data_IF_384559617131
#
_entry.id   IF_384559617131
#
_cell.length_a   1.000
_cell.length_b   1.000
_cell.length_c   1.000
_cell.angle_alpha   90.00
_cell.angle_beta   90.00
_cell.angle_gamma   90.00
#
_symmetry.space_group_name_H-M   'P 1'
#
loop_
_entity.id
_entity.type
_entity.pdbx_description
1 polymer ?
#
# COMPACT_ATOMS: atom_id res chain seq x y z
N UNK A 1 35.75 7.87 -26.88
CA UNK A 1 35.22 8.02 -25.72
C UNK A 1 34.24 8.12 -25.06
N UNK A 2 34.30 7.86 -23.35
CA UNK A 2 33.26 6.85 -22.68
C UNK A 2 31.92 7.65 -23.29
N UNK A 3 30.82 7.82 -23.67
CA UNK A 3 29.21 7.98 -23.70
C UNK A 3 29.40 8.07 -22.42
N UNK A 4 28.85 9.48 -21.67
CA UNK A 4 27.79 9.39 -20.76
C UNK A 4 26.94 8.44 -19.97
N UNK A 5 27.34 7.41 -18.83
CA UNK A 5 26.83 6.99 -18.27
C UNK A 5 25.24 7.03 -18.21
N UNK A 6 24.16 6.54 -18.60
CA UNK A 6 22.92 6.81 -18.87
C UNK A 6 22.36 6.09 -16.97
N UNK A 7 22.59 7.61 -16.43
CA UNK A 7 21.75 7.81 -15.12
C UNK A 7 20.39 7.51 -15.53
N UNK A 8 19.06 6.49 -15.08
CA UNK A 8 18.34 5.79 -15.47
C UNK A 8 17.93 7.25 -14.19
N UNK A 9 16.68 7.99 -14.69
CA UNK A 9 16.27 9.51 -13.87
C UNK A 9 15.64 8.35 -12.79
N UNK A 10 15.75 8.92 -11.54
CA UNK A 10 14.39 8.27 -10.51
C UNK A 10 12.85 8.82 -10.95
N UNK A 11 12.18 7.41 -10.83
CA UNK A 11 10.99 7.73 -11.45
C UNK A 11 9.78 7.41 -10.07
N UNK A 12 9.37 8.60 -9.81
CA UNK A 12 8.05 8.26 -8.74
C UNK A 12 7.03 7.52 -9.10
N UNK A 13 6.50 7.29 -10.41
CA UNK A 13 5.41 6.07 -10.35
C UNK A 13 5.84 5.09 -10.18
N UNK A 14 7.08 4.69 -10.60
CA UNK A 14 7.69 3.03 -10.83
C UNK A 14 8.13 2.98 -8.84
N UNK A 15 8.75 3.76 -8.23
CA UNK A 15 9.21 3.09 -6.86
C UNK A 15 7.97 3.19 -6.62
N UNK A 16 7.02 3.94 -6.33
CA UNK A 16 5.83 3.29 -5.70
C UNK A 16 4.39 2.52 -5.83
N UNK A 17 4.58 1.93 -7.57
CA UNK A 17 3.99 1.14 -7.58
C UNK A 17 4.63 -0.39 -6.81
N UNK A 18 6.01 -0.35 -6.64
CA UNK A 18 6.89 -1.74 -6.38
C UNK A 18 6.46 -1.13 -4.84
N UNK A 19 6.25 -0.22 -4.23
CA UNK A 19 6.36 -0.42 -2.66
C UNK A 19 4.80 -0.88 -2.76
N UNK A 20 3.65 -0.26 -3.44
CA UNK A 20 2.46 -0.58 -3.23
C UNK A 20 2.38 -2.73 -3.51
N UNK A 21 2.84 -2.82 -4.46
CA UNK A 21 3.19 -4.33 -4.24
C UNK A 21 3.41 -5.34 -3.62
N UNK A 22 4.57 -4.49 -2.81
CA UNK A 22 5.21 -5.01 -1.26
C UNK A 22 4.37 -4.99 -0.58
N UNK A 23 3.58 -3.98 -0.20
CA UNK A 23 2.45 -3.44 0.70
C UNK A 23 1.34 -4.88 0.69
N UNK A 24 0.73 -4.82 -0.67
CA UNK A 24 -0.28 -6.13 -1.04
C UNK A 24 0.21 -7.40 -0.62
N UNK A 25 1.41 -7.50 -1.20
CA UNK A 25 1.97 -8.83 -0.86
C UNK A 25 2.40 -9.44 0.93
N UNK A 26 2.79 -8.33 1.64
CA UNK A 26 2.43 -8.09 3.03
C UNK A 26 1.10 -8.11 3.83
N UNK A 27 0.13 -7.81 3.12
CA UNK A 27 -0.92 -7.24 3.94
C UNK A 27 -1.63 -8.89 3.49
N UNK A 28 -1.33 -9.90 2.08
CA UNK A 28 -1.58 -11.30 1.83
C UNK A 28 -1.04 -12.01 3.34
N UNK A 29 0.49 -11.70 3.82
CA UNK A 29 1.11 -12.28 4.14
C UNK A 29 0.56 -12.30 5.57
N UNK A 30 0.25 -10.98 6.56
CA UNK A 30 -0.12 -11.16 7.60
C UNK A 30 -1.80 -11.38 7.93
N UNK A 31 -2.55 -11.35 7.11
CA UNK A 31 -4.00 -11.55 6.54
C UNK A 31 -4.55 -12.85 6.44
N UNK A 32 -3.67 -13.63 5.87
CA UNK A 32 -3.82 -14.74 5.38
C UNK A 32 -2.62 -15.78 6.05
N UNK A 33 -1.54 -15.94 5.00
CA UNK A 33 -0.27 -16.73 5.58
C UNK A 33 -0.11 -17.08 7.15
N UNK A 34 0.15 -16.07 7.52
CA UNK A 34 0.42 -16.00 9.13
C UNK A 34 -0.74 -16.26 10.02
N UNK A 35 -1.81 -15.70 10.06
CA UNK A 35 -3.20 -16.22 10.54
C UNK A 35 -3.38 -18.42 10.64
N UNK A 36 -2.97 -18.73 9.22
CA UNK A 36 -2.96 -19.64 8.90
C UNK A 36 -1.91 -20.67 9.61
N UNK A 37 -0.77 -19.81 9.22
CA UNK A 37 0.51 -20.90 10.30
C UNK A 37 0.43 -21.01 12.02
N UNK A 38 -0.33 -19.95 12.45
CA UNK A 38 -0.34 -19.87 13.77
C UNK A 38 -1.67 -20.77 13.92
N UNK A 39 -2.58 -20.52 13.28
CA UNK A 39 -3.92 -21.41 13.52
C UNK A 39 -3.60 -22.98 13.60
N UNK A 40 -2.65 -23.37 12.66
CA UNK A 40 -2.24 -24.72 12.23
C UNK A 40 -1.29 -25.21 13.39
N UNK A 41 -0.58 -23.90 14.01
CA UNK A 41 0.71 -24.37 15.06
C UNK A 41 -0.34 -24.64 16.10
N UNK A 42 -1.28 -23.86 16.40
CA UNK A 42 -2.34 -24.04 17.87
C UNK A 42 -2.98 -25.31 17.60
N UNK A 43 -3.40 -25.86 16.66
CA UNK A 43 -4.30 -26.74 16.55
C UNK A 43 -5.62 -26.33 16.92
N UNK A 44 -6.15 -25.35 16.36
CA UNK A 44 -7.43 -24.15 16.39
C UNK A 44 -7.80 -24.72 14.61
N UNK A 45 -8.95 -24.01 14.57
CA UNK A 45 -9.55 -24.19 13.32
C UNK A 45 -9.00 -23.07 12.74
N UNK A 46 -8.56 -23.46 10.94
CA UNK A 46 -7.45 -22.77 9.88
C UNK A 46 -7.82 -21.15 9.48
N UNK A 47 -9.34 -21.24 9.69
CA UNK A 47 -10.17 -19.59 9.26
C UNK A 47 -10.03 -18.77 10.36
N UNK A 48 -9.82 -19.33 11.78
CA UNK A 48 -10.12 -18.39 13.06
C UNK A 48 -9.89 -16.80 13.11
N UNK A 49 -8.58 -16.61 12.65
CA UNK A 49 -7.71 -15.59 12.34
C UNK A 49 -7.84 -14.56 10.95
N UNK A 50 -8.69 -15.41 9.74
CA UNK A 50 -8.22 -14.69 8.40
C UNK A 50 -9.17 -13.51 8.44
N UNK A 51 -8.55 -12.50 8.44
CA UNK A 51 -9.42 -11.42 7.81
C UNK A 51 -9.71 -10.79 6.41
N UNK A 52 -11.21 -10.94 5.62
CA UNK A 52 -11.36 -10.71 4.88
C UNK A 52 -11.02 -9.04 4.13
N UNK A 53 -9.94 -9.28 3.00
CA UNK A 53 -10.07 -7.71 2.73
C UNK A 53 -9.16 -7.60 1.03
N UNK A 54 -10.10 -7.10 0.83
CA UNK A 54 -9.77 -6.22 -0.64
C UNK A 54 -9.04 -5.25 -1.28
N UNK A 55 -8.29 -4.71 -0.07
CA UNK A 55 -7.42 -3.05 -0.27
C UNK A 55 -6.32 -4.00 -1.02
N UNK A 56 -5.51 -5.15 -0.80
CA UNK A 56 -4.77 -5.89 -1.41
C UNK A 56 -4.57 -5.57 -2.97
N UNK A 57 -5.80 -5.28 -4.02
CA UNK A 57 -6.47 -5.90 -5.07
C UNK A 57 -6.72 -4.51 -5.57
N UNK A 58 -7.31 -3.64 -4.55
CA UNK A 58 -6.93 -2.26 -5.12
C UNK A 58 -5.30 -1.15 -4.81
N UNK A 59 -4.46 -1.48 -4.18
CA UNK A 59 -3.01 -1.63 -4.24
C UNK A 59 -2.14 -2.32 -5.46
N UNK A 60 -2.57 -3.39 -5.66
CA UNK A 60 -2.08 -3.44 -7.27
C UNK A 60 -2.52 -3.15 -8.23
N UNK A 61 -3.72 -2.75 -7.85
CA UNK A 61 -4.13 -2.08 -9.33
C UNK A 61 -3.89 -0.48 -9.85
N UNK A 62 -4.15 0.15 -8.17
CA UNK A 62 -3.27 1.41 -8.38
C UNK A 62 -2.07 1.29 -8.68
N UNK A 63 -0.63 0.37 -8.33
CA UNK A 63 0.45 -0.01 -8.84
C UNK A 63 0.50 -0.48 -10.50
N UNK A 64 -0.38 -1.07 -10.38
CA UNK A 64 -0.27 -1.41 -12.40
C UNK A 64 -0.62 0.08 -12.61
N UNK A 65 -1.58 1.03 -12.87
CA UNK A 65 -1.69 1.71 -13.12
C UNK A 65 -0.75 3.25 -13.02
N UNK A 66 0.11 3.16 -12.04
CA UNK A 66 1.10 3.94 -12.01
C UNK A 66 2.25 3.58 -13.22
N UNK A 67 2.33 2.24 -13.38
CA UNK A 67 3.01 1.70 -14.51
C UNK A 67 2.25 1.86 -16.05
N UNK A 68 1.78 1.72 -16.30
CA UNK A 68 0.85 1.64 -17.51
C UNK A 68 0.33 3.23 -17.87
N UNK A 69 0.10 3.95 -16.97
CA UNK A 69 -0.03 5.50 -16.87
C UNK A 69 -1.05 5.77 -17.39
N UNK A 70 -2.67 5.21 -17.46
CA UNK A 70 -3.27 5.42 -18.63
C UNK A 70 -3.59 6.68 -18.38
N UNK A 71 -4.54 7.71 -18.97
CA UNK A 71 -5.33 9.17 -19.29
C UNK A 71 -5.35 8.82 -17.67
N UNK A 72 -6.24 8.57 -16.81
CA UNK A 72 -7.04 9.00 -15.63
C UNK A 72 -5.83 8.66 -14.30
N UNK A 73 -4.67 8.04 -14.47
CA UNK A 73 -3.51 7.61 -13.30
C UNK A 73 -3.67 8.58 -12.31
N UNK A 74 -3.20 10.12 -12.51
CA UNK A 74 -3.13 11.28 -11.63
C UNK A 74 -4.53 11.26 -10.58
N UNK A 75 -5.50 11.04 -11.35
CA UNK A 75 -6.70 11.53 -11.16
C UNK A 75 -6.95 10.64 -9.72
N UNK A 76 -6.98 8.92 -10.16
CA UNK A 76 -7.06 8.08 -9.57
C UNK A 76 -5.92 7.79 -8.35
N UNK A 77 -4.63 8.22 -8.57
CA UNK A 77 -3.31 8.11 -7.22
C UNK A 77 -4.34 9.27 -6.18
N UNK A 78 -4.06 10.94 -6.91
CA UNK A 78 -4.83 11.28 -5.75
C UNK A 78 -6.41 11.05 -5.23
N UNK A 79 -7.55 10.20 -5.91
CA UNK A 79 -8.14 10.18 -5.04
C UNK A 79 -8.04 8.82 -4.46
N UNK A 80 -7.48 7.72 -4.75
CA UNK A 80 -7.24 6.92 -3.75
C UNK A 80 -6.17 7.21 -2.54
N UNK A 81 -5.51 8.09 -2.59
CA UNK A 81 -4.72 8.55 -1.82
C UNK A 81 -5.65 9.33 -0.91
N UNK A 82 -5.99 10.04 -1.04
CA UNK A 82 -7.25 10.40 -0.18
C UNK A 82 -7.78 10.29 0.95
N UNK A 83 -8.64 8.95 -0.12
CA UNK A 83 -10.04 8.02 0.94
C UNK A 83 -8.99 7.12 2.04
N UNK A 84 -8.08 6.57 1.33
CA UNK A 84 -7.09 5.70 2.19
C UNK A 84 -6.14 6.61 4.14
N UNK A 85 -6.04 8.10 3.29
CA UNK A 85 -4.93 8.65 4.43
C UNK A 85 -6.99 8.85 4.63
N UNK A 86 -7.74 9.14 4.77
CA UNK A 86 -8.93 9.63 5.23
C UNK A 86 -9.33 8.27 6.81
N UNK A 87 -9.22 6.91 5.84
CA UNK A 87 -9.86 5.86 6.50
C UNK A 87 -8.86 5.55 7.67
N UNK A 88 -7.57 5.51 7.33
CA UNK A 88 -6.29 5.41 8.20
C UNK A 88 -6.26 6.27 9.73
N UNK A 89 -6.34 7.29 8.85
CA UNK A 89 -6.41 8.55 10.45
C UNK A 89 -7.49 8.09 11.13
N UNK A 90 -8.78 7.70 11.00
CA UNK A 90 -10.20 7.53 11.61
C UNK A 90 -9.88 6.10 11.82
N UNK A 91 -9.39 5.04 11.48
CA UNK A 91 -9.15 3.65 12.41
C UNK A 91 -7.98 4.48 13.51
N UNK A 92 -6.98 4.79 13.29
CA UNK A 92 -6.01 5.34 14.64
C UNK A 92 -6.60 6.21 15.23
N UNK A 93 -7.30 7.08 14.92
CA UNK A 93 -8.19 8.08 16.01
C UNK A 93 -8.98 6.74 16.95
N UNK A 94 -9.49 5.76 16.04
CA UNK A 94 -10.67 4.70 17.30
C UNK A 94 -9.89 3.88 18.07
N UNK A 95 -8.37 3.70 17.41
CA UNK A 95 -7.76 2.63 17.68
C UNK A 95 -7.03 3.38 18.89
N UNK A 96 -6.32 4.33 19.22
CA UNK A 96 -5.77 5.31 19.91
C UNK A 96 -6.43 5.77 21.44
N UNK A 97 -8.22 5.72 21.34
CA UNK A 97 -8.70 6.08 22.41
C UNK A 97 -8.78 5.04 23.26
N UNK A 98 -8.52 3.58 22.90
CA UNK A 98 -8.67 2.30 23.96
C UNK A 98 -7.64 1.29 23.03
N UNK A 99 -6.67 1.55 23.36
CA UNK A 99 -5.54 0.85 22.56
C UNK A 99 -5.00 -0.52 23.57
N UNK A 100 -5.56 -1.60 22.62
CA UNK A 100 -5.16 -2.99 22.84
C UNK A 100 -4.92 -3.92 21.84
N UNK A 101 -3.23 -4.23 23.18
CA UNK A 101 -1.41 -4.91 21.61
C UNK A 101 -1.99 -6.50 21.79
N UNK A 102 -2.51 -6.76 21.54
CA UNK A 102 -2.21 -8.19 21.16
C UNK A 102 -1.26 -8.40 19.93
N UNK A 103 -0.92 -9.30 19.43
CA UNK A 103 -0.16 -9.68 18.12
C UNK A 103 -0.96 -9.07 16.88
N UNK A 104 -2.35 -9.54 16.85
CA UNK A 104 -3.16 -9.18 15.56
C UNK A 104 -3.12 -7.15 15.52
N UNK A 105 -3.30 -7.00 16.71
CA UNK A 105 -3.30 -5.12 16.52
C UNK A 105 -2.17 -4.78 16.05
N UNK A 106 -1.02 -5.46 16.79
CA UNK A 106 0.54 -4.60 16.58
C UNK A 106 0.63 -4.81 15.02
N UNK A 107 -0.02 -6.01 14.68
CA UNK A 107 0.47 -6.69 13.07
C UNK A 107 0.00 -5.36 12.06
N UNK A 108 -1.58 -5.28 12.68
CA UNK A 108 -2.26 -4.31 11.69
C UNK A 108 -1.85 -2.83 12.08
N UNK A 109 -1.52 -2.37 12.79
CA UNK A 109 -1.04 -0.97 13.46
C UNK A 109 0.18 -1.05 12.56
N UNK A 110 1.17 -1.73 12.64
CA UNK A 110 2.39 -1.25 11.77
C UNK A 110 1.76 -1.70 10.53
N UNK A 111 0.97 -2.45 10.37
CA UNK A 111 0.66 -2.07 8.49
C UNK A 111 0.13 -1.19 8.39
N UNK A 112 -0.41 -0.70 9.28
CA UNK A 112 -1.45 0.63 8.36
C UNK A 112 -0.66 1.75 8.65
N UNK A 113 0.85 1.96 9.78
CA UNK A 113 1.83 2.76 9.56
C UNK A 113 2.15 2.83 8.28
N UNK A 114 2.92 1.97 7.39
CA UNK A 114 3.39 2.01 6.14
C UNK A 114 2.55 1.76 4.80
N UNK A 115 1.18 1.73 5.15
CA UNK A 115 -0.01 2.17 4.32
C UNK A 115 -0.24 3.75 4.33
N UNK A 116 -0.17 4.12 5.54
CA UNK A 116 -0.39 5.71 5.19
C UNK A 116 0.46 6.49 5.10
N UNK A 117 1.96 5.84 5.20
CA UNK A 117 3.28 6.88 4.43
C UNK A 117 3.25 6.48 3.08
N UNK A 118 2.50 5.20 2.68
CA UNK A 118 3.24 5.12 1.09
C UNK A 118 1.68 6.43 0.60
N UNK A 119 0.91 6.10 0.98
CA UNK A 119 -0.63 7.09 0.39
C UNK A 119 0.11 8.28 0.70
N UNK A 120 0.45 8.76 1.82
CA UNK A 120 1.01 10.48 1.62
C UNK A 120 1.92 10.09 0.86
N UNK A 121 3.60 9.37 0.82
CA UNK A 121 4.22 9.61 -0.79
C UNK A 121 3.48 10.06 -2.33
N UNK A 122 2.42 8.64 -2.82
CA UNK A 122 1.77 8.93 -3.38
C UNK A 122 1.12 10.12 -3.92
N UNK A 123 0.33 11.27 -2.35
CA UNK A 123 -0.48 11.62 -3.03
C UNK A 123 0.78 12.74 -2.86
N UNK A 124 2.13 12.85 -2.34
CA UNK A 124 2.86 14.21 -2.35
C UNK A 124 3.34 13.90 -4.31
N UNK A 125 3.81 12.58 -4.37
CA UNK A 125 4.76 12.35 -5.90
C UNK A 125 3.02 13.12 -6.89
N UNK A 126 1.95 12.64 -7.07
CA UNK A 126 0.84 13.06 -7.72
C UNK A 126 0.84 14.77 -7.99
N UNK A 127 1.18 15.32 -6.41
CA UNK A 127 0.70 16.78 -6.90
C UNK A 127 2.23 17.39 -6.94
N UNK A 128 3.50 17.04 -6.38
CA UNK A 128 4.71 17.74 -6.70
C UNK A 128 5.23 17.11 -8.23
N UNK A 129 4.88 15.96 -8.72
CA UNK A 129 5.23 15.50 -10.06
C UNK A 129 4.45 15.12 -11.02
N UNK A 130 3.49 16.14 -11.09
CA UNK A 130 2.34 14.92 -11.99
C UNK A 130 2.89 15.11 -13.50
N UNK A 131 3.90 15.22 -14.61
CA UNK A 131 4.25 14.67 -15.46
C UNK A 131 4.84 13.51 -15.59
N UNK A 132 5.39 12.95 -14.21
CA UNK A 132 5.29 11.60 -14.11
C UNK A 132 4.04 10.31 -13.94
N UNK A 133 2.76 11.52 -13.89
CA UNK A 133 1.50 10.34 -14.00
C UNK A 133 1.11 10.62 -15.35
N UNK A 134 1.02 11.03 -16.36
CA UNK A 134 0.79 11.03 -17.88
C UNK A 134 1.59 10.02 -18.79
N UNK A 135 0.68 9.77 -19.41
CA UNK A 135 1.77 9.46 -20.66
C UNK A 135 2.18 10.53 -21.54
N UNK A 136 3.69 10.19 -22.13
CA UNK A 136 4.62 11.23 -23.11
C UNK A 136 3.23 11.02 -24.00
N UNK A 137 2.60 12.06 -24.47
CA UNK A 137 2.05 12.37 -25.99
C UNK A 137 3.01 12.31 -27.18
#
# INVERSE_FOLDING_TARGET
MPTATDKSAFSWPVLLAHILFLLAAWTLFIKYLFPVAFALAEGIEWHTYIYWDLWPIAHVWLGWALLARPGYTRALAIGMALVEIAIIVTLFWLFLADPEWSIWRTNWFVNKVFVLACFVLVLYAALRHPEGFSASR
#
